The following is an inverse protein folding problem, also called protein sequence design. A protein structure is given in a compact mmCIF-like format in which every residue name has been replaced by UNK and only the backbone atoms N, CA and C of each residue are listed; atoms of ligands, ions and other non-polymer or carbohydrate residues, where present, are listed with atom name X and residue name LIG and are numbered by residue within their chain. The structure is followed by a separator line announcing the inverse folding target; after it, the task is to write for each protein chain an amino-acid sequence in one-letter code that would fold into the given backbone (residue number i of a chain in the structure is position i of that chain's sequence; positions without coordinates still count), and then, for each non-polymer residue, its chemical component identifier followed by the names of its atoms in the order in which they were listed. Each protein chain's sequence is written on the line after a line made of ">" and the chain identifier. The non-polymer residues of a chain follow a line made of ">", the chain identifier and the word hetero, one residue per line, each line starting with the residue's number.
data_IF_190647616795
#
_entry.id   IF_190647616795
#
_cell.length_a   1.000
_cell.length_b   1.000
_cell.length_c   1.000
_cell.angle_alpha   90.00
_cell.angle_beta   90.00
_cell.angle_gamma   90.00
#
_symmetry.space_group_name_H-M   'P 1'
#
loop_
_entity.id
_entity.type
_entity.pdbx_description
1 polymer ?
#
# COMPACT_ATOMS: atom_id res chain seq x y z
N UNK A 1 0.27 -12.95 12.36
CA UNK A 1 -0.43 -12.74 11.88
C UNK A 1 0.19 -11.52 11.24
N UNK A 2 0.04 -11.67 9.65
CA UNK A 2 0.54 -10.48 8.75
C UNK A 2 -0.61 -9.54 8.88
N UNK A 3 0.37 -8.11 9.06
CA UNK A 3 -0.68 -7.59 9.35
C UNK A 3 -1.14 -6.92 7.89
N UNK A 4 -2.78 -6.02 8.22
CA UNK A 4 -2.96 -6.13 6.86
C UNK A 4 -2.58 -4.63 6.26
N UNK A 5 -2.25 -5.06 4.55
CA UNK A 5 -1.42 -4.21 3.84
C UNK A 5 -2.58 -3.24 2.66
N UNK A 6 -4.10 -3.87 2.73
CA UNK A 6 -4.62 -3.02 2.05
C UNK A 6 -4.82 -3.70 0.94
N UNK A 7 -4.40 -5.02 0.59
CA UNK A 7 -3.97 -5.58 -0.94
C UNK A 7 -3.38 -4.89 -1.57
N UNK A 8 -3.25 -4.75 -3.04
CA UNK A 8 -2.39 -3.95 -4.55
C UNK A 8 -2.79 -2.45 -4.13
N UNK A 9 -1.55 -1.80 -4.33
CA UNK A 9 -1.99 -0.09 -4.47
C UNK A 9 -2.16 0.39 -5.92
N UNK A 10 -2.21 -0.76 -6.61
CA UNK A 10 -1.79 -0.30 -8.42
C UNK A 10 -2.55 -1.99 -8.91
N UNK A 11 -3.86 -1.69 -9.71
CA UNK A 11 -4.08 -3.20 -10.31
C UNK A 11 -3.03 -4.03 -11.57
N UNK A 12 -2.68 -4.44 -9.91
CA UNK A 12 -1.71 -5.33 -11.47
C UNK A 12 -2.62 -6.71 -12.74
N UNK A 13 -2.90 -6.14 -13.41
CA UNK A 13 -3.68 -6.73 -14.65
C UNK A 13 -2.79 -8.42 -15.22
N UNK A 14 -3.11 -9.48 -14.41
CA UNK A 14 -2.41 -10.55 -15.30
C UNK A 14 -3.52 -10.87 -15.69
N UNK A 15 -3.20 -12.11 -17.18
CA UNK A 15 -4.57 -13.43 -17.53
C UNK A 15 -4.26 -14.20 -16.49
N UNK A 16 -4.91 -14.78 -15.55
CA UNK A 16 -5.02 -16.47 -15.04
C UNK A 16 -5.79 -16.69 -16.14
N UNK A 17 -5.23 -17.95 -16.80
CA UNK A 17 -6.23 -19.19 -17.62
C UNK A 17 -6.29 -20.27 -16.34
N UNK A 18 -7.79 -20.62 -16.44
CA UNK A 18 -8.04 -21.49 -15.25
C UNK A 18 -7.53 -23.07 -15.73
N UNK A 19 -7.00 -24.04 -15.55
CA UNK A 19 -6.66 -25.18 -15.99
C UNK A 19 -7.53 -26.19 -16.77
N UNK A 20 -8.86 -25.88 -16.48
CA UNK A 20 -10.11 -26.99 -16.66
C UNK A 20 -11.38 -26.18 -17.11
N UNK A 21 -11.45 -24.83 -18.06
CA UNK A 21 -12.79 -23.91 -18.25
C UNK A 21 -11.98 -23.42 -19.66
N UNK A 22 -12.85 -23.11 -19.81
CA UNK A 22 -13.48 -22.27 -21.05
C UNK A 22 -12.24 -20.79 -20.87
N UNK A 23 -11.77 -20.54 -21.55
CA UNK A 23 -10.75 -19.06 -21.76
C UNK A 23 -11.17 -17.69 -21.54
N UNK A 24 -12.15 -17.83 -20.47
CA UNK A 24 -11.90 -16.14 -19.80
C UNK A 24 -11.13 -15.70 -19.10
N UNK A 25 -10.16 -14.83 -19.49
CA UNK A 25 -9.08 -14.62 -18.71
C UNK A 25 -9.58 -13.74 -17.56
N UNK A 26 -9.55 -14.50 -15.85
CA UNK A 26 -9.47 -13.57 -14.96
C UNK A 26 -8.60 -12.83 -14.77
N UNK A 27 -8.82 -10.95 -14.74
CA UNK A 27 -8.00 -9.72 -14.47
C UNK A 27 -7.89 -10.47 -12.79
N UNK A 28 -6.78 -11.00 -12.23
CA UNK A 28 -5.94 -11.00 -11.21
C UNK A 28 -4.94 -10.24 -10.66
N UNK A 29 -5.33 -9.69 -9.53
CA UNK A 29 -4.16 -8.10 -9.01
C UNK A 29 -3.19 -8.92 -8.30
N UNK A 30 -2.39 -10.12 -8.88
CA UNK A 30 -1.21 -10.36 -7.65
C UNK A 30 0.00 -9.62 -8.39
N UNK A 31 0.67 -10.04 -7.44
CA UNK A 31 2.08 -8.67 -7.11
C UNK A 31 2.34 -6.92 -7.20
N UNK A 32 3.34 -7.09 -6.68
CA UNK A 32 3.16 -5.55 -6.95
C UNK A 32 3.59 -4.49 -5.64
N UNK A 33 3.94 -3.79 -5.05
CA UNK A 33 3.42 -2.87 -4.09
C UNK A 33 2.28 -2.64 -3.29
N UNK A 34 2.24 -2.58 -1.56
CA UNK A 34 0.84 -3.38 -1.11
C UNK A 34 0.30 -1.34 -0.85
N UNK A 35 -0.62 -1.32 -1.21
CA UNK A 35 -1.25 -0.27 -0.64
C UNK A 35 -1.17 0.59 1.01
N UNK A 36 -0.31 -0.35 2.19
CA UNK A 36 0.34 0.34 2.69
C UNK A 36 1.49 0.93 2.74
N UNK A 37 2.21 0.52 2.07
CA UNK A 37 3.75 0.28 1.40
C UNK A 37 3.51 1.97 0.56
N UNK A 38 2.52 1.85 0.08
CA UNK A 38 1.96 3.10 -1.24
C UNK A 38 1.79 4.58 -0.21
N UNK A 39 0.64 4.37 0.54
CA UNK A 39 0.36 5.49 1.52
C UNK A 39 1.76 5.68 2.07
N UNK A 40 2.52 4.61 2.95
CA UNK A 40 3.47 4.70 3.96
C UNK A 40 4.55 6.01 2.84
N UNK A 41 5.12 5.63 1.48
CA UNK A 41 5.92 6.55 0.59
C UNK A 41 5.41 7.99 0.47
N UNK A 42 3.85 7.71 0.55
CA UNK A 42 3.18 9.38 0.23
C UNK A 42 3.09 10.20 1.43
N UNK A 43 3.40 9.54 2.87
CA UNK A 43 3.45 10.38 3.88
C UNK A 43 4.55 10.93 4.17
N UNK A 44 5.70 9.64 3.97
CA UNK A 44 7.27 9.68 4.30
C UNK A 44 7.64 10.98 3.71
N UNK A 45 6.88 11.07 2.34
CA UNK A 45 7.55 12.38 1.32
C UNK A 45 6.83 13.35 1.76
N UNK A 46 5.88 13.60 2.15
CA UNK A 46 5.29 15.05 3.03
C UNK A 46 5.75 15.30 4.32
N UNK A 47 6.16 14.50 4.82
CA UNK A 47 6.68 14.32 6.29
C UNK A 47 8.82 14.94 6.17
N UNK A 48 8.90 13.91 5.33
CA UNK A 48 10.40 14.97 4.56
C UNK A 48 10.66 16.35 4.10
N UNK A 49 9.84 16.55 3.17
CA UNK A 49 9.45 18.25 3.21
C UNK A 49 9.45 18.75 4.16
N UNK A 50 7.92 18.85 4.79
CA UNK A 50 7.48 19.84 6.27
C UNK A 50 8.50 20.48 7.06
N UNK A 51 9.63 19.67 7.47
CA UNK A 51 10.16 19.96 8.35
C UNK A 51 11.69 19.96 8.24
N UNK A 52 11.97 20.78 7.18
CA UNK A 52 13.78 20.96 6.91
C UNK A 52 14.64 20.73 7.81
N UNK A 53 14.61 21.65 9.09
CA UNK A 53 15.21 22.12 10.24
C UNK A 53 14.97 21.76 11.25
N UNK A 54 13.81 20.27 11.32
CA UNK A 54 13.91 19.18 12.41
C UNK A 54 13.38 18.24 12.12
N UNK A 55 14.41 17.82 11.23
CA UNK A 55 14.42 16.15 10.67
C UNK A 55 14.11 14.99 12.35
N UNK A 56 12.96 14.59 12.33
CA UNK A 56 12.73 13.83 13.40
C UNK A 56 13.72 12.17 12.55
N UNK A 57 14.26 11.18 13.05
CA UNK A 57 14.77 10.37 12.97
C UNK A 57 14.26 9.59 11.82
N UNK A 58 15.57 8.94 11.23
CA UNK A 58 14.57 8.31 10.09
C UNK A 58 13.75 6.80 10.59
N UNK A 59 14.04 6.56 11.48
CA UNK A 59 13.15 5.58 12.41
C UNK A 59 11.92 6.19 12.20
N UNK A 60 11.69 7.13 13.11
CA UNK A 60 10.61 7.82 13.68
C UNK A 60 9.92 8.79 12.45
N UNK A 61 10.55 8.15 11.20
CA UNK A 61 9.66 8.86 9.88
C UNK A 61 9.10 7.83 9.32
N UNK A 62 10.18 6.95 9.58
CA UNK A 62 9.35 5.71 8.40
C UNK A 62 8.16 4.79 9.98
N UNK A 63 8.37 4.90 11.13
CA UNK A 63 6.96 4.84 11.56
C UNK A 63 5.63 5.71 11.82
N UNK A 64 5.78 6.94 11.67
CA UNK A 64 4.92 7.96 11.20
C UNK A 64 4.48 7.53 9.77
N UNK A 65 5.18 7.41 8.85
CA UNK A 65 4.97 7.11 7.72
C UNK A 65 3.69 5.46 7.85
N UNK A 66 4.06 4.74 7.99
CA UNK A 66 3.23 3.58 8.57
C UNK A 66 2.00 3.66 8.93
N UNK A 67 2.30 4.32 10.18
CA UNK A 67 1.02 5.02 11.38
C UNK A 67 -0.03 5.48 10.25
N UNK A 68 0.55 7.06 9.55
CA UNK A 68 -0.65 7.42 8.58
C UNK A 68 -1.07 6.47 7.64
N UNK A 69 -0.10 5.37 7.12
CA UNK A 69 -0.86 4.89 6.00
C UNK A 69 -2.16 3.23 6.45
N UNK A 70 -1.22 2.95 7.61
CA UNK A 70 -2.77 2.19 8.24
C UNK A 70 -3.90 3.06 9.08
N UNK A 71 -3.88 3.95 9.35
CA UNK A 71 -4.74 5.01 9.84
C UNK A 71 -5.98 5.39 8.32
N UNK A 72 -5.45 5.73 7.25
CA UNK A 72 -6.54 5.51 5.76
C UNK A 72 -6.81 4.43 5.80
N UNK A 73 -6.36 2.90 5.57
CA UNK A 73 -6.65 2.12 5.58
C UNK A 73 -7.58 1.29 6.78
N UNK A 74 -7.25 1.82 7.59
CA UNK A 74 -8.79 1.56 8.96
C UNK A 74 -10.15 2.95 8.41
N UNK A 75 -9.72 3.99 7.71
CA UNK A 75 -10.64 4.98 7.40
C UNK A 75 -11.36 3.97 6.09
N UNK A 76 -10.61 3.60 5.23
CA UNK A 76 -11.26 2.97 4.07
C UNK A 76 -12.31 2.06 4.28
N UNK A 77 -11.95 0.94 5.43
CA UNK A 77 -12.80 -0.03 5.47
C UNK A 77 -14.24 0.47 5.94
N UNK A 78 -14.58 1.95 6.87
CA UNK A 78 -15.76 2.27 6.71
C UNK A 78 -16.69 2.29 5.70
N UNK A 79 -16.02 2.26 4.85
CA UNK A 79 -17.33 2.33 3.46
C UNK A 79 -17.60 1.55 3.15
#
# INVERSE_FOLDING_TARGET
>A
MTRNDGGPAFPGAYLAYPKDGPCEGVVVAEGGMSLRDWFAGQALAGDLAATPNCRPSIIGSAERAYAYADAMIAERRKL
#
